data_IF_115460896001
#
_entry.id   IF_115460896001
#
_cell.length_a   1.000
_cell.length_b   1.000
_cell.length_c   1.000
_cell.angle_alpha   90.00
_cell.angle_beta   90.00
_cell.angle_gamma   90.00
#
_symmetry.space_group_name_H-M   'P 1'
#
loop_
_entity.id
_entity.type
_entity.pdbx_description
1 polymer ?
#
# COMPACT_ATOMS: atom_id res chain seq x y z
N UNK A 1 5.82 -1.17 20.52
CA UNK A 1 6.43 -0.92 19.16
C UNK A 1 5.00 -0.66 18.39
N UNK A 2 5.19 0.59 17.12
CA UNK A 2 4.53 1.42 16.54
C UNK A 2 3.88 0.28 15.54
N UNK A 3 4.68 -0.66 14.97
CA UNK A 3 4.45 -1.40 14.06
C UNK A 3 3.12 -2.58 14.33
N UNK A 4 3.20 -3.20 15.88
CA UNK A 4 2.06 -3.73 16.40
C UNK A 4 1.04 -2.98 17.08
N UNK A 5 0.88 -1.73 16.78
CA UNK A 5 -0.59 -0.81 16.86
C UNK A 5 -1.06 -1.05 16.19
N UNK A 6 -0.36 -1.09 14.92
CA UNK A 6 -0.92 -1.15 13.13
C UNK A 6 -2.00 -2.12 12.56
N UNK A 7 -1.33 -3.41 14.08
CA UNK A 7 -2.05 -4.46 13.91
C UNK A 7 -3.90 -4.41 14.42
N UNK A 8 -3.96 -3.52 14.94
CA UNK A 8 -5.64 -3.43 15.66
C UNK A 8 -6.21 -2.87 14.56
N UNK A 9 -5.58 -1.92 13.07
CA UNK A 9 -6.62 -1.24 12.33
C UNK A 9 -7.02 -2.22 11.61
N UNK A 10 -8.65 -1.95 11.47
CA UNK A 10 -9.33 -2.82 10.59
C UNK A 10 -9.46 -2.88 8.97
N UNK A 11 -9.42 -3.37 8.46
CA UNK A 11 -8.81 -3.86 6.91
C UNK A 11 -10.30 -4.68 6.32
N UNK A 12 -10.74 -4.19 5.29
CA UNK A 12 -12.02 -4.71 4.27
C UNK A 12 -11.85 -5.75 3.82
N UNK A 13 -12.81 -6.85 4.76
CA UNK A 13 -12.93 -8.32 3.96
C UNK A 13 -14.00 -7.98 2.68
N UNK A 14 -13.03 -8.27 1.76
CA UNK A 14 -13.98 -8.47 0.13
C UNK A 14 -14.16 -10.08 0.10
N UNK A 15 -14.68 -10.32 -1.07
CA UNK A 15 -14.94 -11.46 -2.15
C UNK A 15 -14.10 -11.73 -3.25
N UNK A 16 -14.13 -12.36 -4.09
CA UNK A 16 -13.51 -12.29 -5.00
C UNK A 16 -13.81 -11.57 -6.49
N UNK A 17 -15.02 -10.92 -5.98
CA UNK A 17 -15.06 -10.06 -6.81
C UNK A 17 -15.39 -8.39 -6.77
N UNK A 18 -14.38 -8.35 -5.35
CA UNK A 18 -14.27 -7.08 -4.28
C UNK A 18 -15.38 -6.48 -4.21
N UNK A 19 -16.49 -6.96 -3.60
CA UNK A 19 -17.58 -6.65 -2.53
C UNK A 19 -17.36 -6.92 -1.57
N UNK A 20 -17.42 -5.56 -0.48
CA UNK A 20 -17.15 -5.62 1.05
C UNK A 20 -18.31 -7.08 1.70
N UNK A 21 -17.55 -7.84 2.07
CA UNK A 21 -18.00 -8.60 3.16
C UNK A 21 -18.42 -8.63 4.40
N UNK A 22 -17.06 -7.83 5.20
CA UNK A 22 -17.05 -7.60 6.38
C UNK A 22 -15.64 -6.68 6.91
N UNK A 23 -15.23 -7.09 8.00
CA UNK A 23 -14.33 -6.11 8.44
C UNK A 23 -13.27 -7.51 9.28
N UNK A 24 -12.09 -6.99 9.33
CA UNK A 24 -10.98 -7.95 9.87
C UNK A 24 -9.58 -6.95 10.50
N UNK A 25 -9.28 -7.43 11.39
CA UNK A 25 -8.01 -7.01 12.02
C UNK A 25 -6.75 -6.70 10.81
N UNK A 26 -6.11 -5.87 10.74
CA UNK A 26 -4.90 -6.10 9.44
C UNK A 26 -3.62 -7.18 10.59
N UNK A 27 -3.92 -8.03 11.42
CA UNK A 27 -3.02 -9.17 11.82
C UNK A 27 -3.85 -9.95 11.39
N UNK A 28 -5.24 -10.53 11.47
CA UNK A 28 -6.15 -11.26 10.96
C UNK A 28 -5.95 -11.53 9.70
N UNK A 29 -5.48 -10.59 8.40
CA UNK A 29 -5.93 -10.36 6.85
C UNK A 29 -4.35 -10.63 6.55
N UNK A 30 -3.56 -10.73 7.16
CA UNK A 30 -1.81 -11.30 7.05
C UNK A 30 -1.31 -12.52 7.73
N UNK A 31 -2.20 -12.98 8.69
CA UNK A 31 -2.01 -14.60 8.75
C UNK A 31 -2.09 -15.36 8.06
N UNK A 32 -0.92 -16.49 7.33
CA UNK A 32 -1.19 -17.30 6.34
C UNK A 32 -2.32 -18.11 6.71
N UNK A 33 -2.15 -18.85 8.38
CA UNK A 33 -3.61 -20.06 8.67
C UNK A 33 -4.99 -18.93 8.40
N UNK A 34 -5.13 -17.79 8.32
CA UNK A 34 -6.04 -17.05 7.85
C UNK A 34 -6.44 -16.99 6.25
N UNK A 35 -5.52 -16.57 5.71
CA UNK A 35 -5.70 -16.30 3.90
C UNK A 35 -5.27 -17.84 3.33
N UNK A 36 -4.86 -18.56 4.05
CA UNK A 36 -5.57 -20.29 3.68
C UNK A 36 -6.61 -20.83 3.75
N UNK A 37 -7.76 -20.61 4.63
CA UNK A 37 -9.23 -20.24 4.96
C UNK A 37 -9.89 -19.43 3.91
N UNK A 38 -9.20 -18.75 2.90
CA UNK A 38 -9.75 -18.28 1.99
C UNK A 38 -9.67 -16.20 2.35
N UNK A 39 -9.58 -16.15 3.48
CA UNK A 39 -9.75 -14.80 3.92
C UNK A 39 -8.68 -13.74 2.86
N UNK A 40 -9.17 -12.63 2.40
CA UNK A 40 -8.88 -12.06 1.17
C UNK A 40 -9.49 -10.56 1.95
N UNK A 41 -8.53 -9.68 1.30
CA UNK A 41 -8.80 -8.04 1.85
C UNK A 41 -8.98 -7.20 1.00
N UNK A 42 -8.99 -5.72 0.63
CA UNK A 42 -9.23 -4.65 -0.26
C UNK A 42 -7.13 -4.22 0.57
N UNK A 43 -6.50 -3.79 -0.91
CA UNK A 43 -5.39 -2.95 -0.64
C UNK A 43 -5.07 -1.68 -1.96
N UNK A 44 -3.96 -1.45 -1.73
CA UNK A 44 -3.72 -0.20 -2.99
C UNK A 44 -1.94 -0.20 -2.98
N UNK A 45 -1.98 -0.10 -4.05
CA UNK A 45 -0.41 0.20 -4.52
C UNK A 45 -0.28 1.51 -5.48
N UNK A 46 0.16 2.70 -4.83
CA UNK A 46 0.68 3.72 -5.49
C UNK A 46 2.19 3.76 -6.11
N UNK A 47 2.41 3.89 -7.43
CA UNK A 47 3.24 4.53 -8.39
C UNK A 47 3.34 5.77 -8.72
N UNK A 48 4.35 6.32 -8.29
CA UNK A 48 4.74 8.14 -7.91
C UNK A 48 5.92 8.11 -8.97
N UNK A 49 5.50 8.99 -9.87
CA UNK A 49 6.87 9.42 -10.95
C UNK A 49 6.94 11.09 -10.73
N UNK A 50 8.63 11.52 -10.62
CA UNK A 50 8.45 12.78 -10.19
C UNK A 50 8.20 13.44 -12.28
N UNK A 51 8.22 15.13 -12.06
CA UNK A 51 7.90 15.63 -13.54
C UNK A 51 9.13 14.72 -14.56
N UNK A 52 9.96 14.45 -14.48
CA UNK A 52 11.39 13.58 -15.12
C UNK A 52 10.64 12.33 -15.26
N UNK A 53 9.93 11.62 -15.15
CA UNK A 53 9.12 10.24 -15.15
C UNK A 53 10.19 9.12 -14.67
N UNK A 54 11.11 9.73 -13.27
CA UNK A 54 11.77 8.62 -12.59
C UNK A 54 10.04 8.17 -11.89
N UNK A 55 10.71 6.78 -11.43
CA UNK A 55 9.74 5.95 -10.60
C UNK A 55 10.57 6.33 -9.34
N UNK A 56 9.45 6.50 -8.08
CA UNK A 56 9.74 6.47 -6.62
C UNK A 56 9.55 5.21 -5.78
N UNK A 57 10.35 4.03 -5.58
CA UNK A 57 10.88 3.36 -5.04
C UNK A 57 11.05 3.32 -3.56
N UNK A 58 10.70 2.60 -2.45
CA UNK A 58 10.69 2.56 -1.59
C UNK A 58 11.39 1.37 -0.60
N UNK A 59 12.85 1.53 0.37
CA UNK A 59 12.79 0.57 1.00
C UNK A 59 12.22 0.12 2.43
N UNK A 60 11.48 -1.11 2.69
CA UNK A 60 11.33 -1.21 3.48
C UNK A 60 11.77 -1.05 4.78
N UNK A 61 11.17 -0.74 6.05
CA UNK A 61 12.09 -0.44 7.36
C UNK A 61 12.04 -2.24 7.70
N UNK A 62 12.94 -2.55 8.78
CA UNK A 62 13.52 -3.55 9.45
C UNK A 62 12.18 -4.24 10.25
N UNK A 63 11.45 -2.98 10.80
CA UNK A 63 10.28 -3.23 11.72
C UNK A 63 9.45 -3.33 11.20
N UNK A 64 9.39 -3.88 9.86
CA UNK A 64 7.83 -3.91 8.97
C UNK A 64 7.45 -5.64 9.54
N UNK A 65 6.46 -5.95 9.52
CA UNK A 65 6.17 -7.63 9.75
C UNK A 65 5.62 -8.18 8.52
N UNK A 66 5.02 -7.84 7.52
CA UNK A 66 5.40 -8.47 6.59
C UNK A 66 7.06 -8.03 5.43
N UNK A 67 7.49 -8.73 4.63
CA UNK A 67 8.64 -8.39 3.72
C UNK A 67 9.39 -7.63 3.88
N UNK A 68 10.47 -7.24 5.69
CA UNK A 68 11.08 -6.26 6.01
C UNK A 68 12.33 -5.95 5.23
N UNK A 69 12.79 -4.96 4.64
CA UNK A 69 14.03 -4.83 3.96
C UNK A 69 13.70 -4.73 2.29
N UNK A 70 12.63 -5.27 2.22
CA UNK A 70 12.47 -5.47 0.31
C UNK A 70 12.44 -4.16 0.08
N UNK A 71 12.35 -3.84 -1.60
CA UNK A 71 11.99 -2.61 -2.22
C UNK A 71 11.01 -2.64 -3.06
N UNK A 72 10.27 -2.30 -3.03
CA UNK A 72 8.75 -2.16 -3.38
C UNK A 72 8.18 -0.95 -4.29
N UNK A 73 7.23 -0.47 -5.13
CA UNK A 73 6.87 1.09 -5.16
C UNK A 73 6.70 1.57 -4.48
N UNK A 74 6.15 3.01 -4.22
CA UNK A 74 6.15 4.43 -3.70
C UNK A 74 5.32 4.03 -2.47
N UNK A 75 4.52 3.16 -2.09
CA UNK A 75 3.70 3.49 -1.00
C UNK A 75 2.26 2.02 -1.37
N UNK A 76 2.15 0.94 -0.48
CA UNK A 76 1.44 0.00 -0.40
C UNK A 76 0.75 -0.01 0.94
N UNK A 77 -0.57 -0.15 0.77
CA UNK A 77 -1.47 -0.16 2.22
C UNK A 77 -2.54 -0.88 2.06
N UNK A 78 -3.59 -0.35 3.16
CA UNK A 78 -5.18 -0.60 3.32
C UNK A 78 -6.09 0.21 3.19
N UNK A 79 -7.07 0.04 2.61
CA UNK A 79 -8.02 1.36 3.08
C UNK A 79 -8.73 0.56 4.34
N UNK A 80 -8.85 1.99 5.22
CA UNK A 80 -9.90 1.21 6.25
C UNK A 80 -11.01 0.84 6.45
N UNK A 81 -11.61 -0.06 7.19
CA UNK A 81 -13.30 -0.15 7.42
C UNK A 81 -14.15 0.88 8.22
N UNK A 82 -13.36 2.43 7.64
CA UNK A 82 -14.37 3.23 8.50
C UNK A 82 -15.51 3.98 7.29
N UNK A 83 -16.18 4.88 7.21
CA UNK A 83 -16.74 5.30 6.48
C UNK A 83 -16.75 6.46 6.09
N UNK A 84 -15.03 7.28 5.81
CA UNK A 84 -14.57 7.41 4.91
C UNK A 84 -13.51 7.34 3.69
N UNK A 85 -12.99 5.83 4.11
CA UNK A 85 -12.32 5.08 3.40
C UNK A 85 -13.17 3.75 2.84
N UNK A 86 -14.49 3.70 3.12
CA UNK A 86 -15.32 2.76 2.51
C UNK A 86 -16.07 2.71 1.17
N UNK A 87 -16.25 4.29 0.90
CA UNK A 87 -16.71 4.80 -0.30
C UNK A 87 -15.82 4.35 -1.51
N UNK A 88 -16.83 3.68 -2.29
CA UNK A 88 -16.30 3.16 -3.09
C UNK A 88 -16.68 4.06 -4.64
N UNK A 89 -17.60 5.18 -4.54
CA UNK A 89 -17.78 5.98 -5.91
C UNK A 89 -16.36 6.47 -6.65
N UNK A 90 -15.64 6.21 -7.62
CA UNK A 90 -14.68 6.49 -8.20
C UNK A 90 -13.80 6.57 -7.74
N UNK A 91 -13.68 5.23 -6.65
CA UNK A 91 -12.48 4.64 -5.74
C UNK A 91 -11.88 5.90 -5.08
N UNK A 92 -13.02 6.75 -4.82
CA UNK A 92 -12.25 7.64 -3.98
C UNK A 92 -12.02 7.26 -2.35
N UNK A 93 -12.53 6.55 -1.57
CA UNK A 93 -12.34 5.59 -0.28
C UNK A 93 -11.28 4.93 -0.52
N UNK A 94 -10.23 4.59 -1.41
CA UNK A 94 -9.04 3.94 -1.69
C UNK A 94 -7.85 5.00 -1.98
N UNK A 95 -8.27 6.03 -2.61
CA UNK A 95 -7.44 7.10 -2.93
C UNK A 95 -7.48 7.99 -1.51
N UNK A 96 -8.40 8.10 -0.75
CA UNK A 96 -8.03 9.11 0.41
C UNK A 96 -7.17 8.42 1.73
N UNK A 97 -6.88 6.81 1.59
CA UNK A 97 -6.07 5.77 2.21
C UNK A 97 -4.77 6.09 1.75
N UNK A 98 -4.79 6.30 0.39
CA UNK A 98 -3.44 6.08 -0.59
C UNK A 98 -2.74 8.09 -0.28
N UNK A 99 -3.37 8.16 0.12
CA UNK A 99 -3.04 10.14 0.37
C UNK A 99 -2.51 10.08 1.98
N UNK A 100 -3.47 9.80 2.76
CA UNK A 100 -2.81 9.39 4.32
C UNK A 100 -1.91 8.66 4.45
N UNK A 101 -1.55 7.21 3.66
CA UNK A 101 -0.21 6.79 3.78
C UNK A 101 0.90 7.25 3.35
N UNK A 102 0.53 7.97 2.41
CA UNK A 102 1.70 8.74 1.35
C UNK A 102 2.04 9.97 2.70
N UNK A 103 1.60 10.11 3.47
CA UNK A 103 1.98 10.68 4.46
C UNK A 103 2.25 10.80 5.77
N UNK A 104 1.97 9.53 6.04
CA UNK A 104 2.10 8.63 7.24
C UNK A 104 3.56 8.03 6.65
N UNK A 105 3.81 7.28 5.62
CA UNK A 105 5.15 6.60 5.54
C UNK A 105 6.55 7.24 4.82
N UNK A 106 5.89 8.73 3.66
CA UNK A 106 6.99 9.37 3.06
C UNK A 106 7.18 10.67 3.72
N UNK A 107 6.05 11.44 4.32
CA UNK A 107 6.17 12.69 4.73
C UNK A 107 5.72 13.58 4.14
N UNK A 108 5.13 13.05 2.80
CA UNK A 108 4.36 13.80 1.82
C UNK A 108 3.18 14.64 1.83
N UNK A 109 3.53 16.29 2.62
CA UNK A 109 2.12 16.71 2.70
C UNK A 109 0.90 16.33 1.97
N UNK A 110 0.01 16.56 2.60
CA UNK A 110 -1.28 16.12 2.20
C UNK A 110 -1.63 17.04 0.87
N UNK A 111 -1.78 18.27 1.15
CA UNK A 111 -2.00 19.13 -0.13
C UNK A 111 -1.30 18.96 -1.35
N UNK A 112 0.18 18.16 -1.06
CA UNK A 112 0.85 17.93 -2.61
C UNK A 112 0.24 16.60 -3.34
N UNK A 113 -0.89 15.90 -2.42
CA UNK A 113 -1.37 14.58 -3.17
C UNK A 113 -2.38 14.80 -3.03
N UNK A 114 -3.49 15.43 -3.06
CA UNK A 114 -5.04 15.66 -2.88
C UNK A 114 -5.43 13.94 -3.68
N UNK A 115 -6.90 13.24 -3.23
CA UNK A 115 -7.15 12.09 -3.50
C UNK A 115 -7.45 12.60 -5.01
N UNK A 116 -7.87 13.67 -5.95
CA UNK A 116 -7.88 14.27 -6.74
C UNK A 116 -6.71 14.23 -8.12
N UNK A 117 -5.43 13.98 -7.71
CA UNK A 117 -3.95 13.76 -8.54
C UNK A 117 -3.74 12.05 -8.49
N UNK A 118 -4.50 11.40 -7.77
CA UNK A 118 -4.32 10.23 -7.90
C UNK A 118 -5.29 9.28 -8.48
N UNK A 119 -4.46 8.72 -9.55
CA UNK A 119 -5.40 8.25 -10.79
C UNK A 119 -5.58 6.54 -10.45
N UNK A 120 -6.70 5.97 -10.70
CA UNK A 120 -7.25 5.03 -10.42
C UNK A 120 -6.87 3.77 -11.90
N UNK A 121 -6.00 3.01 -12.01
CA UNK A 121 -5.71 2.40 -13.07
C UNK A 121 -6.37 1.27 -13.57
N UNK A 122 -6.73 -0.22 -12.31
CA UNK A 122 -7.30 -0.94 -12.71
C UNK A 122 -6.66 -1.84 -11.20
N UNK A 123 -7.20 -3.33 -11.07
CA UNK A 123 -7.16 -3.96 -9.84
C UNK A 123 -6.13 -5.36 -10.10
N UNK A 124 -5.71 -5.90 -9.10
CA UNK A 124 -4.86 -7.19 -9.84
C UNK A 124 -5.31 -7.87 -8.16
N UNK A 125 -5.56 -9.41 -7.97
CA UNK A 125 -5.70 -10.03 -7.20
C UNK A 125 -4.53 -11.01 -6.95
N UNK A 126 -3.54 -11.13 -5.79
CA UNK A 126 -2.67 -11.66 -5.67
C UNK A 126 -2.29 -12.40 -4.43
N UNK A 127 -1.70 -13.38 -3.99
CA UNK A 127 -1.63 -13.89 -2.61
C UNK A 127 0.07 -14.25 -2.92
N UNK A 128 0.92 -13.59 -1.61
CA UNK A 128 1.95 -14.03 -1.33
C UNK A 128 2.64 -14.32 0.01
N UNK A 129 3.21 -15.25 0.20
CA UNK A 129 4.40 -15.30 1.62
C UNK A 129 4.86 -14.40 2.10
N UNK A 130 5.51 -13.79 3.02
CA UNK A 130 6.96 -13.19 3.84
C UNK A 130 7.50 -14.48 4.27
N UNK A 131 6.74 -15.28 5.49
CA UNK A 131 7.20 -16.25 5.71
C UNK A 131 6.57 -17.19 6.60
N UNK A 132 6.66 -17.64 7.30
CA UNK A 132 5.91 -19.15 7.59
C UNK A 132 5.01 -18.77 8.50
N UNK A 133 4.75 -17.13 8.94
CA UNK A 133 3.51 -17.04 9.93
C UNK A 133 2.99 -15.96 8.89
N UNK A 134 3.34 -14.96 8.08
CA UNK A 134 2.90 -13.90 7.62
C UNK A 134 2.90 -13.89 6.26
N UNK A 135 1.85 -13.61 5.49
CA UNK A 135 1.72 -13.23 4.11
C UNK A 135 0.57 -12.30 3.87
N UNK A 136 0.18 -11.94 2.39
CA UNK A 136 -0.42 -11.04 1.93
C UNK A 136 -1.81 -11.63 1.08
N UNK A 137 -2.86 -11.95 1.08
CA UNK A 137 -3.99 -12.45 0.10
C UNK A 137 -5.08 -10.95 -0.66
N UNK A 138 -5.11 -10.44 -1.21
CA UNK A 138 -5.19 -9.15 -1.91
C UNK A 138 -6.14 -8.95 -2.82
N UNK A 139 -7.24 -8.33 -2.96
CA UNK A 139 -7.42 -7.33 -4.55
C UNK A 139 -6.69 -5.88 -3.96
N UNK A 140 -5.59 -5.65 -5.04
CA UNK A 140 -5.22 -4.46 -5.16
C UNK A 140 -5.00 -3.41 -5.80
N UNK A 141 -5.63 -2.35 -6.13
CA UNK A 141 -6.04 -1.16 -6.35
C UNK A 141 -4.89 -0.37 -6.73
N UNK A 142 -4.27 -0.55 -8.24
CA UNK A 142 -3.09 0.37 -8.70
C UNK A 142 -3.51 1.70 -9.24
N UNK A 143 -2.88 2.61 -8.48
CA UNK A 143 -3.05 4.18 -8.11
C UNK A 143 -1.36 4.35 -8.97
N UNK A 144 -1.77 6.03 -9.55
CA UNK A 144 -0.52 6.46 -10.41
C UNK A 144 -0.70 8.01 -9.72
N UNK A 145 0.18 8.53 -9.14
CA UNK A 145 0.41 9.99 -8.86
C UNK A 145 1.80 10.44 -10.18
N UNK A 146 1.48 11.65 -10.75
CA UNK A 146 2.51 12.26 -11.06
C UNK A 146 3.15 13.54 -10.86
N UNK A 147 3.97 13.97 -9.95
CA UNK A 147 4.31 15.44 -8.99
C UNK A 147 5.24 14.95 -8.49
N UNK A 148 6.43 16.45 -8.72
CA UNK A 148 7.26 16.50 -7.57
C UNK A 148 6.66 16.88 -5.94
N UNK A 149 7.27 15.96 -5.41
CA UNK A 149 6.87 15.81 -3.74
C UNK A 149 8.06 16.02 -2.96
N UNK A 150 7.72 16.50 -1.72
CA UNK A 150 8.51 16.89 -0.50
C UNK A 150 8.64 15.78 0.12
N UNK A 151 9.61 14.64 0.46
CA UNK A 151 9.79 13.64 1.50
C UNK A 151 10.69 13.80 2.61
N UNK A 152 9.95 13.04 3.84
CA UNK A 152 10.30 13.31 5.13
C UNK A 152 9.70 11.49 5.70
N UNK A 153 10.49 10.35 5.02
CA UNK A 153 10.16 9.22 5.86
C UNK A 153 9.97 9.00 7.26
N UNK A 154 8.67 8.10 7.68
CA UNK A 154 9.08 7.64 8.58
C UNK A 154 9.89 6.88 8.66
N UNK A 155 11.11 6.51 9.87
CA UNK A 155 12.10 5.42 9.94
C UNK A 155 11.90 4.33 10.04
N UNK A 156 10.79 4.30 10.79
CA UNK A 156 9.67 2.68 11.40
C UNK A 156 8.91 1.89 10.36
N UNK A 157 9.02 2.80 9.13
CA UNK A 157 8.46 2.43 7.90
C UNK A 157 9.16 2.35 6.16
N UNK A 158 9.93 3.43 6.74
CA UNK A 158 10.97 3.47 4.95
C UNK A 158 12.46 3.30 5.66
N UNK A 159 13.39 2.58 5.18
CA UNK A 159 14.65 2.26 5.65
C UNK A 159 15.62 3.22 4.44
N UNK A 160 14.92 3.21 3.48
CA UNK A 160 15.98 3.89 2.52
C UNK A 160 14.61 4.10 0.94
N UNK A 161 14.87 5.46 0.33
CA UNK A 161 13.89 5.87 -0.99
C UNK A 161 14.55 6.40 -2.44
N UNK A 162 14.24 5.74 -3.47
CA UNK A 162 15.51 6.29 -4.89
C UNK A 162 14.38 6.49 -5.96
N UNK A 163 14.69 7.49 -6.38
CA UNK A 163 14.49 7.62 -7.76
C UNK A 163 14.76 7.39 -8.83
N UNK A 164 14.45 6.52 -9.74
CA UNK A 164 14.55 5.28 -10.96
C UNK A 164 13.93 5.52 -12.11
N UNK A 165 15.20 6.14 -13.41
CA UNK A 165 14.62 6.25 -14.50
C UNK A 165 14.82 4.78 -15.17
N UNK A 166 13.76 4.76 -16.53
CA UNK A 166 12.93 3.57 -17.31
C UNK A 166 14.79 2.54 -17.62
N UNK A 167 15.70 3.50 -17.89
CA UNK A 167 17.18 2.51 -17.98
C UNK A 167 17.50 1.70 -16.77
N UNK A 168 17.15 2.38 -15.40
CA UNK A 168 17.50 1.73 -14.58
C UNK A 168 16.93 0.66 -13.73
N UNK A 169 15.59 0.46 -14.03
CA UNK A 169 14.41 -0.63 -13.75
C UNK A 169 14.82 -1.93 -14.07
N UNK A 170 15.32 -2.23 -14.92
CA UNK A 170 16.14 -3.05 -16.06
C UNK A 170 16.68 -3.73 -15.11
N UNK A 171 17.90 -3.29 -14.51
CA UNK A 171 19.00 -3.66 -13.57
C UNK A 171 18.44 -4.47 -11.90
N UNK A 172 17.12 -3.92 -11.49
CA UNK A 172 16.53 -4.38 -10.39
C UNK A 172 16.22 -5.46 -10.71
N UNK A 173 15.38 -6.16 -11.80
CA UNK A 173 14.77 -7.30 -11.91
C UNK A 173 15.48 -8.23 -12.45
N UNK A 174 17.03 -8.40 -12.95
CA UNK A 174 17.88 -9.20 -13.43
C UNK A 174 18.69 -9.90 -12.16
#
# INVERSE_FOLDING_TARGET
>A
MQQVQLLAKMCILIDENDNKIGAETKKNCHLNENIDKGLLHRTFSVFLFNTEKKFLLQQRSAAKITFPGCFTNTCCSHPLSNPIELEEDNAIGVRQAAQRRLKAELGIPMEQVPPEDISYLTRIHSKAQSDGIWGEREIDYILFVRKNVTLDPDPNEIKSYCYIGSFKFTFWFA
#
